data_IF_921215737173
#
_entry.id   IF_921215737173
#
_cell.length_a   1.000
_cell.length_b   1.000
_cell.length_c   1.000
_cell.angle_alpha   90.00
_cell.angle_beta   90.00
_cell.angle_gamma   90.00
#
_symmetry.space_group_name_H-M   'P 1'
#
loop_
_entity.id
_entity.type
_entity.pdbx_description
1 polymer ?
#
# COMPACT_ATOMS: atom_id res chain seq x y z
N UNK A 1 6.03 9.66 -3.30
CA UNK A 1 3.94 8.71 -3.46
C UNK A 1 3.07 9.26 -4.56
N UNK A 2 2.90 10.24 -4.45
CA UNK A 2 1.69 10.74 -5.23
C UNK A 2 2.03 10.53 -6.89
N UNK A 3 3.10 10.69 -7.50
CA UNK A 3 3.51 10.75 -9.01
C UNK A 3 3.56 8.90 -9.10
N UNK A 4 4.13 8.20 -8.60
CA UNK A 4 4.45 6.97 -8.47
C UNK A 4 3.53 5.55 -8.33
N UNK A 5 2.67 6.23 -6.99
CA UNK A 5 1.98 5.10 -5.93
C UNK A 5 0.67 5.74 -5.94
N UNK A 6 0.38 6.76 -6.44
CA UNK A 6 -1.08 7.72 -6.13
C UNK A 6 -1.92 6.79 -6.92
N UNK A 7 -3.10 7.40 -7.50
CA UNK A 7 -4.01 7.44 -7.85
C UNK A 7 -3.71 5.93 -9.13
N UNK A 8 -2.53 6.54 -9.98
CA UNK A 8 -2.21 5.53 -11.39
C UNK A 8 -1.19 4.90 -10.41
N UNK A 9 -1.38 3.38 -11.22
CA UNK A 9 -0.47 2.56 -10.51
C UNK A 9 0.34 1.55 -11.81
N UNK A 10 1.62 0.91 -11.61
CA UNK A 10 1.93 -0.10 -12.63
C UNK A 10 2.98 -0.92 -11.95
N UNK A 11 3.58 -2.10 -12.18
CA UNK A 11 4.58 -2.36 -11.64
C UNK A 11 5.95 -1.84 -11.95
N UNK A 12 6.03 -1.14 -12.76
CA UNK A 12 7.27 -0.34 -13.30
C UNK A 12 7.16 0.99 -12.11
N UNK A 13 6.31 2.12 -12.00
CA UNK A 13 6.05 3.01 -10.73
C UNK A 13 6.02 2.94 -9.99
N UNK A 14 5.68 1.33 -9.24
CA UNK A 14 6.15 0.70 -7.85
C UNK A 14 7.29 0.68 -7.26
N UNK A 15 7.68 -0.20 -8.55
CA UNK A 15 9.24 -0.53 -8.42
C UNK A 15 10.39 0.54 -8.13
N UNK A 16 9.87 1.85 -8.81
CA UNK A 16 10.60 2.97 -8.85
C UNK A 16 10.18 3.55 -7.65
N UNK A 17 9.26 3.70 -7.16
CA UNK A 17 8.82 4.51 -5.72
C UNK A 17 9.64 3.52 -4.46
N UNK A 18 9.84 2.24 -4.80
CA UNK A 18 10.36 1.62 -3.87
C UNK A 18 11.54 1.70 -3.76
N UNK A 19 12.30 2.15 -4.70
CA UNK A 19 13.98 2.40 -4.75
C UNK A 19 13.92 3.97 -4.47
N UNK A 20 13.31 4.72 -4.78
CA UNK A 20 13.09 5.97 -3.95
C UNK A 20 13.14 5.91 -2.35
N UNK A 21 12.24 5.38 -1.93
CA UNK A 21 11.78 4.68 -0.73
C UNK A 21 13.01 4.65 0.52
N UNK A 22 13.44 3.45 -0.26
CA UNK A 22 14.67 2.80 0.35
C UNK A 22 15.94 3.69 0.16
N UNK A 23 16.42 4.65 -0.64
CA UNK A 23 17.38 5.50 -0.40
C UNK A 23 17.04 6.50 0.77
N UNK A 24 15.84 6.65 0.52
CA UNK A 24 15.48 7.52 1.91
C UNK A 24 15.62 7.28 3.30
N UNK A 25 15.45 5.76 3.36
CA UNK A 25 15.33 4.84 4.62
C UNK A 25 16.60 5.01 5.07
N UNK A 26 18.02 5.03 4.00
CA UNK A 26 19.20 5.26 4.41
C UNK A 26 19.60 6.68 5.20
N UNK A 27 19.01 7.29 4.76
CA UNK A 27 18.91 8.88 5.63
C UNK A 27 18.21 9.16 6.71
N UNK A 28 17.09 8.78 6.80
CA UNK A 28 15.98 8.67 8.01
C UNK A 28 16.14 8.01 9.27
N UNK A 29 16.48 6.83 8.70
CA UNK A 29 16.50 5.68 9.44
C UNK A 29 15.38 4.92 10.31
N UNK A 30 14.86 4.94 9.56
CA UNK A 30 12.93 4.29 9.88
C UNK A 30 12.84 3.45 11.36
N UNK A 31 14.12 2.74 11.62
CA UNK A 31 14.36 1.79 12.67
C UNK A 31 14.82 2.24 13.43
N UNK A 32 15.90 3.46 13.41
CA UNK A 32 16.30 3.85 14.76
C UNK A 32 15.30 5.12 15.86
N UNK A 33 14.29 4.28 16.51
CA UNK A 33 13.61 4.87 16.96
C UNK A 33 13.90 6.45 18.12
N UNK A 34 14.06 7.17 18.58
CA UNK A 34 14.56 8.10 19.50
C UNK A 34 13.57 7.78 20.53
N UNK A 35 14.37 8.11 21.85
CA UNK A 35 13.65 7.95 23.23
C UNK A 35 13.22 9.78 23.26
N UNK A 36 12.01 9.46 22.52
CA UNK A 36 11.48 10.93 22.70
C UNK A 36 9.96 10.88 22.74
N UNK A 37 9.58 12.10 23.57
CA UNK A 37 7.67 11.35 23.71
C UNK A 37 6.83 13.12 22.68
N UNK A 38 7.86 13.77 22.01
CA UNK A 38 7.67 14.75 21.20
C UNK A 38 7.27 14.19 19.55
N UNK A 39 6.35 14.14 19.30
CA UNK A 39 5.55 13.74 18.04
C UNK A 39 6.78 14.06 16.58
N UNK A 40 6.59 15.35 16.71
CA UNK A 40 7.34 16.21 15.36
C UNK A 40 8.70 14.91 15.26
N UNK A 41 9.38 14.50 16.15
CA UNK A 41 10.83 13.60 16.33
C UNK A 41 10.68 12.35 15.21
N UNK A 42 9.20 11.89 15.46
CA UNK A 42 9.08 10.55 14.72
C UNK A 42 8.08 10.44 13.49
N UNK A 43 7.64 11.96 13.04
CA UNK A 43 6.56 12.17 11.89
C UNK A 43 7.57 11.27 10.64
N UNK A 44 8.71 11.79 10.30
CA UNK A 44 9.18 11.42 8.89
C UNK A 44 9.25 9.96 8.65
N UNK A 45 10.16 9.50 9.99
CA UNK A 45 10.14 7.88 9.85
C UNK A 45 8.87 7.09 10.13
N UNK A 46 7.80 7.72 10.58
CA UNK A 46 6.27 6.92 10.26
C UNK A 46 5.91 7.17 8.94
N UNK A 47 6.07 8.36 8.28
CA UNK A 47 5.43 8.63 7.49
C UNK A 47 6.12 7.91 5.74
N UNK A 48 7.54 7.50 5.86
CA UNK A 48 8.56 6.55 5.27
C UNK A 48 7.93 5.63 5.30
N UNK A 49 7.86 4.46 6.83
CA UNK A 49 7.43 3.44 6.91
C UNK A 49 6.41 3.43 6.17
N UNK A 50 5.37 3.99 6.62
CA UNK A 50 4.28 4.13 5.90
C UNK A 50 3.73 3.53 4.36
N UNK A 51 4.82 4.26 3.99
CA UNK A 51 5.25 4.93 2.37
C UNK A 51 5.24 3.31 1.99
N UNK A 52 6.55 2.90 2.47
CA UNK A 52 7.07 1.91 2.15
C UNK A 52 6.07 0.50 2.13
N UNK A 53 5.53 0.23 2.93
CA UNK A 53 4.31 -0.81 3.54
C UNK A 53 3.33 -0.57 2.33
N UNK A 54 2.66 0.93 2.38
CA UNK A 54 1.76 1.10 1.24
C UNK A 54 2.41 0.29 -0.20
N UNK A 55 3.51 0.69 -0.65
CA UNK A 55 3.98 0.25 -1.91
C UNK A 55 4.43 -1.05 -2.14
N UNK A 56 4.85 -1.60 -1.04
CA UNK A 56 5.02 -3.28 -1.19
C UNK A 56 3.84 -3.81 -1.04
N UNK A 57 2.68 -3.51 -0.64
CA UNK A 57 1.46 -4.26 -0.79
C UNK A 57 0.79 -3.63 -1.55
N UNK A 58 1.25 -2.50 -2.35
CA UNK A 58 0.37 -2.03 -3.93
C UNK A 58 1.04 -3.43 -4.47
N UNK A 59 1.89 -3.27 -4.99
CA UNK A 59 3.01 -4.42 -5.33
C UNK A 59 2.64 -6.15 -5.52
N UNK A 60 2.64 -6.40 -4.40
CA UNK A 60 1.84 -7.56 -4.14
C UNK A 60 0.67 -7.76 -4.81
N UNK A 61 -0.10 -6.87 -4.74
CA UNK A 61 -1.69 -7.10 -5.35
C UNK A 61 -1.61 -6.66 -6.49
N UNK A 62 -1.56 -7.39 -7.51
CA UNK A 62 -1.44 -7.34 -9.11
C UNK A 62 -2.89 -6.96 -9.87
N UNK A 63 -3.78 -6.89 -9.32
CA UNK A 63 -5.26 -6.70 -9.80
C UNK A 63 -6.18 -5.52 -9.15
N UNK A 64 -6.96 -4.80 -10.24
CA UNK A 64 -7.62 -3.69 -9.50
C UNK A 64 -9.13 -3.98 -8.76
N UNK A 65 -9.14 -3.47 -7.28
CA UNK A 65 -10.10 -3.19 -6.55
C UNK A 65 -10.49 -2.01 -5.79
N UNK A 66 -11.43 -1.60 -6.09
CA UNK A 66 -11.90 -0.43 -5.20
C UNK A 66 -11.05 1.07 -6.02
N UNK A 67 -10.40 2.03 -4.73
CA UNK A 67 -9.48 2.80 -4.91
C UNK A 67 -8.11 2.15 -5.39
N UNK A 68 -7.80 0.87 -5.41
CA UNK A 68 -6.59 0.45 -5.80
C UNK A 68 -6.45 -0.07 -7.43
N UNK A 69 -6.38 1.01 -8.42
CA UNK A 69 -6.44 1.16 -9.63
C UNK A 69 -4.99 0.60 -10.31
N UNK A 70 -4.73 -0.17 -11.01
CA UNK A 70 -3.51 -0.33 -12.26
C UNK A 70 -3.96 -0.61 -13.48
N UNK A 71 -3.41 0.31 -14.07
CA UNK A 71 -3.31 0.15 -15.99
C UNK A 71 -3.01 -1.45 -16.37
N UNK A 72 -1.80 -2.04 -15.71
CA UNK A 72 -0.89 -3.05 -15.90
C UNK A 72 -1.36 -4.11 -15.15
N UNK A 73 -2.95 -4.34 -14.59
CA UNK A 73 -3.46 -5.22 -14.42
C UNK A 73 -3.97 -6.37 -15.34
N UNK A 74 -3.77 -7.65 -15.23
CA UNK A 74 -4.57 -8.83 -16.17
C UNK A 74 -5.66 -8.30 -15.40
N UNK A 75 -7.05 -7.95 -16.60
CA UNK A 75 -8.16 -8.36 -15.94
C UNK A 75 -8.63 -9.68 -15.21
N UNK A 76 -8.70 -9.78 -14.00
CA UNK A 76 -9.46 -10.53 -13.42
C UNK A 76 -10.78 -10.58 -13.38
N UNK A 77 -11.74 -11.30 -14.57
CA UNK A 77 -13.15 -11.36 -14.58
C UNK A 77 -13.98 -10.64 -12.98
N UNK A 78 -14.82 -9.32 -13.69
CA UNK A 78 -15.54 -8.80 -11.99
C UNK A 78 -16.28 -9.82 -11.50
N UNK A 79 -16.74 -10.96 -12.19
CA UNK A 79 -17.70 -12.04 -11.38
C UNK A 79 -16.72 -12.88 -10.61
N UNK A 80 -15.50 -13.07 -10.64
CA UNK A 80 -14.62 -13.90 -9.79
C UNK A 80 -14.59 -12.89 -8.39
N UNK A 81 -13.98 -12.11 -8.73
CA UNK A 81 -13.48 -10.96 -7.50
C UNK A 81 -15.13 -10.83 -6.79
N UNK A 82 -16.34 -10.68 -7.36
CA UNK A 82 -17.52 -10.38 -6.69
C UNK A 82 -17.49 -11.69 -6.13
N UNK A 83 -17.47 -12.98 -6.46
CA UNK A 83 -17.48 -14.49 -5.67
C UNK A 83 -16.78 -13.85 -4.25
N UNK A 84 -15.55 -13.94 -4.58
CA UNK A 84 -14.71 -14.09 -3.88
C UNK A 84 -15.11 -13.64 -2.44
N UNK A 85 -15.55 -11.93 -2.44
CA UNK A 85 -16.02 -11.33 -1.57
C UNK A 85 -17.29 -11.49 -0.88
N UNK A 86 -18.37 -12.08 -1.51
CA UNK A 86 -19.51 -12.18 -1.23
C UNK A 86 -19.78 -13.77 -0.48
N UNK A 87 -18.90 -14.33 -0.53
CA UNK A 87 -19.01 -16.00 0.01
C UNK A 87 -18.68 -15.44 1.58
N UNK A 88 -17.60 -14.50 2.29
CA UNK A 88 -17.39 -13.93 3.27
C UNK A 88 -18.65 -13.10 3.51
N UNK A 89 -19.61 -13.92 4.54
CA UNK A 89 -21.10 -13.25 4.61
C UNK A 89 -20.12 -12.27 5.30
N UNK A 90 -20.89 -11.26 5.66
CA UNK A 90 -20.58 -9.80 6.66
C UNK A 90 -21.24 -10.30 8.35
N UNK A 91 -19.63 -10.46 9.01
CA UNK A 91 -20.45 -10.82 10.49
C UNK A 91 -21.84 -10.32 10.54
N UNK A 92 -22.22 -9.09 10.35
CA UNK A 92 -23.63 -8.66 10.68
C UNK A 92 -24.90 -9.75 10.23
N UNK A 93 -24.88 -10.29 9.65
CA UNK A 93 -25.49 -11.77 8.63
C UNK A 93 -25.62 -12.93 9.08
N UNK A 94 -25.22 -13.23 10.49
CA UNK A 94 -24.30 -14.96 11.05
C UNK A 94 -25.46 -15.23 11.91
N UNK A 95 -26.32 -14.11 12.60
CA UNK A 95 -26.78 -14.37 13.85
C UNK A 95 -28.12 -13.68 13.99
N UNK A 96 -29.17 -13.23 12.41
CA UNK A 96 -30.03 -13.60 12.79
C UNK A 96 -31.41 -15.52 12.67
#
# INVERSE_FOLDING_TARGET
MTAKAGVLRTGGLLREAAEALNAWADVVLPENVPDSVDSVVHEDANLLLAAQLLVRAAGARRGSLGAHYRSDAVETPREEIVQRYTIRRKASLVND
#
